data_IF_882619817101
#
_entry.id   IF_882619817101
#
_cell.length_a   1.000
_cell.length_b   1.000
_cell.length_c   1.000
_cell.angle_alpha   90.00
_cell.angle_beta   90.00
_cell.angle_gamma   90.00
#
_symmetry.space_group_name_H-M   'P 1'
#
loop_
_entity.id
_entity.type
_entity.pdbx_description
1 polymer ?
#
# COMPACT_ATOMS: atom_id res chain seq x y z
N UNK A 1 -23.27 28.58 -21.25
CA UNK A 1 -21.84 27.71 -21.91
C UNK A 1 -20.45 28.58 -21.46
N UNK A 2 -20.27 28.42 -20.37
CA UNK A 2 -19.11 29.21 -20.37
C UNK A 2 -18.01 28.35 -19.88
N UNK A 3 -16.87 28.45 -21.20
CA UNK A 3 -15.52 28.18 -21.43
C UNK A 3 -15.05 29.14 -20.01
N UNK A 4 -14.85 28.37 -19.13
CA UNK A 4 -13.82 28.95 -18.15
C UNK A 4 -12.48 28.42 -18.77
N UNK A 5 -11.67 29.44 -18.57
CA UNK A 5 -10.10 29.07 -19.51
C UNK A 5 -9.67 27.92 -18.24
N UNK A 6 -9.12 26.93 -19.28
CA UNK A 6 -8.38 25.79 -18.85
C UNK A 6 -7.16 26.55 -17.84
N UNK A 7 -6.82 27.30 -17.28
CA UNK A 7 -5.44 27.79 -16.62
C UNK A 7 -4.61 26.07 -16.18
N UNK A 8 -3.89 26.33 -16.92
CA UNK A 8 -2.70 24.88 -17.06
C UNK A 8 -2.07 24.89 -15.34
N UNK A 9 -3.14 23.88 -15.19
CA UNK A 9 -2.86 23.55 -13.70
C UNK A 9 -0.95 22.97 -13.62
N UNK A 10 -0.24 23.88 -12.98
CA UNK A 10 1.17 23.88 -12.83
C UNK A 10 1.04 22.91 -11.84
N UNK A 11 1.76 21.73 -11.97
CA UNK A 11 2.25 20.66 -11.25
C UNK A 11 3.59 21.53 -11.04
N UNK A 12 3.75 20.64 -8.86
CA UNK A 12 5.25 21.04 -8.43
C UNK A 12 6.17 20.68 -9.17
N UNK A 13 7.17 21.31 -9.15
CA UNK A 13 8.79 20.99 -9.38
C UNK A 13 9.45 19.53 -9.01
N UNK A 14 8.88 18.73 -9.59
CA UNK A 14 9.59 17.60 -8.74
C UNK A 14 11.70 17.57 -8.13
N UNK A 15 11.82 18.15 -9.12
CA UNK A 15 13.43 18.82 -9.53
C UNK A 15 13.74 19.80 -8.29
N UNK A 16 13.28 20.06 -7.54
CA UNK A 16 13.18 21.57 -6.39
C UNK A 16 13.65 21.33 -4.99
N UNK A 17 13.93 20.90 -4.02
CA UNK A 17 13.49 21.14 -3.05
C UNK A 17 12.83 22.08 -2.16
N UNK A 18 12.35 21.81 -1.09
CA UNK A 18 11.08 22.96 -0.30
C UNK A 18 11.77 24.25 -0.30
N UNK A 19 13.10 24.22 0.07
CA UNK A 19 13.71 25.64 0.03
C UNK A 19 13.90 26.43 -1.00
N UNK A 20 13.80 25.88 -2.40
CA UNK A 20 13.68 25.91 -3.93
C UNK A 20 15.23 26.35 -4.47
N UNK A 21 15.94 25.36 -3.89
CA UNK A 21 17.29 25.19 -4.41
C UNK A 21 16.77 23.68 -5.46
N UNK A 22 17.67 23.97 -6.42
CA UNK A 22 17.77 23.02 -7.75
C UNK A 22 18.18 21.35 -6.95
N UNK A 23 17.98 20.15 -7.19
CA UNK A 23 18.25 18.71 -7.18
C UNK A 23 19.04 18.78 -8.81
N UNK A 24 20.83 18.98 -8.37
CA UNK A 24 21.17 19.16 -9.35
C UNK A 24 22.05 18.35 -9.93
N UNK A 25 22.23 17.12 -8.88
CA UNK A 25 22.53 15.50 -9.28
C UNK A 25 22.04 14.41 -8.43
N UNK A 26 22.12 13.15 -9.26
CA UNK A 26 21.25 12.13 -8.74
C UNK A 26 21.59 12.40 -7.10
N UNK A 27 23.06 11.84 -6.78
CA UNK A 27 23.10 12.00 -4.93
C UNK A 27 22.24 12.67 -4.52
N UNK A 28 21.48 14.17 -4.92
CA UNK A 28 20.56 15.11 -4.23
C UNK A 28 19.20 14.18 -4.13
N UNK A 29 19.13 13.04 -4.77
CA UNK A 29 17.48 12.86 -5.33
C UNK A 29 16.82 12.12 -3.57
N UNK A 30 18.11 11.32 -2.89
CA UNK A 30 17.20 10.79 -1.75
C UNK A 30 16.95 11.32 -0.47
N UNK A 31 17.55 12.77 -0.90
CA UNK A 31 16.88 13.97 0.26
C UNK A 31 15.88 14.79 -0.49
N UNK A 32 15.62 15.03 -1.30
CA UNK A 32 14.22 15.50 -1.94
C UNK A 32 13.30 14.64 -2.27
N UNK A 33 13.28 13.08 -2.14
CA UNK A 33 12.64 12.00 -2.19
C UNK A 33 12.05 11.52 -1.03
N UNK A 34 12.29 12.00 0.44
CA UNK A 34 12.63 12.23 1.69
C UNK A 34 11.47 13.37 1.64
N UNK A 35 11.74 14.36 1.47
CA UNK A 35 10.98 15.43 1.70
C UNK A 35 9.39 15.10 0.56
N UNK A 36 9.23 14.66 -0.44
CA UNK A 36 8.37 14.27 -1.36
C UNK A 36 7.28 13.36 -0.06
N UNK A 37 7.98 12.34 0.06
CA UNK A 37 7.05 11.64 0.92
C UNK A 37 6.75 11.72 2.39
N UNK A 38 7.34 12.79 3.36
CA UNK A 38 6.86 13.09 4.00
C UNK A 38 5.90 13.62 4.05
N UNK A 39 6.08 14.95 3.01
CA UNK A 39 4.66 15.73 2.75
C UNK A 39 3.25 14.70 2.32
N UNK A 40 3.92 14.16 1.04
CA UNK A 40 2.52 12.94 1.08
C UNK A 40 2.40 12.41 2.14
N UNK A 41 3.08 11.66 3.04
CA UNK A 41 2.26 10.72 4.08
C UNK A 41 1.58 11.52 5.14
N UNK A 42 2.44 13.20 5.37
CA UNK A 42 2.00 13.97 6.60
C UNK A 42 0.15 14.61 6.05
N UNK A 43 -0.03 15.08 5.04
CA UNK A 43 -0.75 15.60 4.56
C UNK A 43 -1.94 14.75 4.19
N UNK A 44 -1.67 13.72 3.21
CA UNK A 44 -2.56 13.02 2.47
C UNK A 44 -2.86 11.92 3.14
N UNK A 45 -2.24 11.05 3.99
CA UNK A 45 -2.10 9.92 4.57
C UNK A 45 -2.21 10.30 6.62
N UNK A 46 -2.03 11.16 6.93
CA UNK A 46 -2.06 11.25 8.24
C UNK A 46 -1.52 11.07 9.00
N UNK A 47 -0.07 9.89 8.43
CA UNK A 47 1.19 9.39 8.78
C UNK A 47 1.18 8.07 8.98
N UNK A 48 2.30 7.27 8.98
CA UNK A 48 2.11 5.81 8.96
C UNK A 48 2.25 4.97 10.45
N UNK A 49 1.24 4.00 10.51
CA UNK A 49 1.42 3.52 11.89
C UNK A 49 2.72 3.12 12.29
N UNK A 50 3.25 3.27 13.73
CA UNK A 50 4.60 2.84 14.10
C UNK A 50 5.08 1.18 13.83
N UNK A 51 6.25 1.12 13.34
CA UNK A 51 7.05 -0.35 13.25
C UNK A 51 6.95 -0.83 14.31
N UNK A 52 6.47 -1.75 14.35
CA UNK A 52 6.93 -2.93 15.89
C UNK A 52 8.07 -3.17 15.81
N UNK A 53 8.61 -3.44 17.21
CA UNK A 53 9.84 -3.95 17.47
C UNK A 53 10.10 -5.09 16.84
N UNK A 54 8.79 -6.33 16.56
CA UNK A 54 9.23 -7.79 16.36
C UNK A 54 7.96 -7.78 15.58
N UNK A 55 8.60 -8.68 14.47
CA UNK A 55 7.62 -9.09 13.53
C UNK A 55 7.44 -10.74 13.14
N UNK A 56 6.77 -11.51 13.12
CA UNK A 56 6.71 -12.92 13.23
C UNK A 56 5.93 -13.36 12.38
N UNK A 57 6.29 -14.53 11.14
CA UNK A 57 5.18 -15.78 10.71
C UNK A 57 5.44 -16.77 11.41
N UNK A 58 4.58 -17.25 12.21
CA UNK A 58 3.72 -18.28 12.53
C UNK A 58 2.94 -19.13 11.79
N UNK A 59 3.72 -20.80 11.12
CA UNK A 59 3.14 -21.21 10.40
C UNK A 59 1.95 -22.07 11.43
N UNK A 60 0.41 -21.85 10.48
CA UNK A 60 -0.56 -22.48 11.14
C UNK A 60 -0.55 -24.00 11.02
N UNK A 61 -1.00 -23.72 8.97
CA UNK A 61 -1.14 -24.65 8.38
C UNK A 61 -0.46 -25.27 6.76
N UNK A 62 0.65 -26.31 6.79
CA UNK A 62 0.86 -26.73 5.89
C UNK A 62 0.03 -27.95 5.11
N UNK A 63 -0.43 -27.97 3.04
CA UNK A 63 -0.68 -28.43 2.74
C UNK A 63 0.04 -28.58 0.86
N UNK A 64 -0.29 -29.71 0.75
CA UNK A 64 -0.29 -29.83 -0.91
C UNK A 64 -1.32 -29.09 -1.17
N UNK A 65 -1.43 -28.95 -2.40
CA UNK A 65 -3.00 -28.27 -3.15
C UNK A 65 -3.32 -29.34 -4.35
N UNK A 66 -4.35 -30.06 -4.24
CA UNK A 66 -5.50 -30.92 -4.50
C UNK A 66 -5.08 -30.62 -6.18
N UNK A 67 -4.72 -31.47 -7.41
CA UNK A 67 -4.64 -31.03 -8.72
C UNK A 67 -3.49 -29.62 -9.19
N UNK A 68 -2.62 -29.25 -8.29
CA UNK A 68 -1.11 -28.64 -8.80
C UNK A 68 -0.10 -29.45 -8.43
N UNK A 69 0.52 -30.31 -8.68
CA UNK A 69 1.50 -31.09 -8.53
C UNK A 69 2.72 -30.35 -7.97
N UNK A 70 3.32 -30.55 -7.01
CA UNK A 70 4.88 -29.70 -6.16
C UNK A 70 4.19 -28.16 -5.60
N UNK A 71 3.05 -28.11 -5.79
CA UNK A 71 2.23 -26.95 -5.22
C UNK A 71 1.72 -27.19 -3.31
N UNK A 72 2.36 -26.08 -2.56
CA UNK A 72 2.53 -26.00 -1.41
C UNK A 72 1.36 -25.00 -1.05
N UNK A 73 0.45 -24.93 0.14
CA UNK A 73 -0.30 -23.73 0.80
C UNK A 73 0.34 -23.68 2.19
N UNK A 74 0.65 -22.67 1.95
CA UNK A 74 0.81 -22.02 4.01
C UNK A 74 0.04 -21.37 4.01
N UNK A 75 -1.02 -21.30 5.49
CA UNK A 75 -1.74 -20.76 6.10
C UNK A 75 -0.57 -20.36 7.39
N UNK A 76 -0.58 -18.89 7.44
CA UNK A 76 0.36 -18.04 8.32
C UNK A 76 -0.26 -17.26 9.73
N UNK A 77 0.12 -17.13 10.44
CA UNK A 77 -0.22 -15.68 11.24
C UNK A 77 1.15 -14.78 11.32
N UNK A 78 0.94 -13.97 10.41
CA UNK A 78 1.77 -12.56 11.16
C UNK A 78 1.15 -12.03 12.74
N UNK A 79 2.47 -12.10 13.15
CA UNK A 79 2.32 -11.38 14.78
C UNK A 79 3.26 -10.14 14.92
N UNK A 80 3.01 -8.85 15.62
CA UNK A 80 3.36 -8.05 16.18
C UNK A 80 3.83 -8.29 17.77
N UNK A 81 4.31 -8.15 18.11
CA UNK A 81 4.76 -7.64 19.29
C UNK A 81 6.17 -7.45 20.73
N UNK A 82 6.51 -7.72 21.52
CA UNK A 82 5.64 -7.81 22.44
C UNK A 82 4.44 -6.90 22.95
N UNK A 83 5.32 -5.62 23.06
CA UNK A 83 4.32 -4.26 23.70
C UNK A 83 2.90 -3.70 23.77
N UNK A 84 2.67 -4.43 21.60
CA UNK A 84 1.68 -3.50 21.05
C UNK A 84 1.23 -5.06 19.96
N UNK A 85 0.44 -6.27 20.61
CA UNK A 85 0.49 -7.32 19.88
C UNK A 85 -0.61 -6.95 18.79
N UNK A 86 -0.70 -7.22 18.25
CA UNK A 86 -1.46 -7.35 16.40
C UNK A 86 -1.07 -8.40 15.65
N UNK A 87 -2.31 -9.02 15.17
CA UNK A 87 -2.23 -10.27 14.37
C UNK A 87 -3.30 -10.21 13.50
N UNK A 88 -2.58 -11.08 12.14
CA UNK A 88 -3.68 -11.83 11.32
C UNK A 88 -2.97 -12.46 10.04
N UNK A 89 -4.37 -13.01 9.07
CA UNK A 89 -3.70 -14.01 8.07
C UNK A 89 -2.95 -13.75 7.38
N UNK A 90 -1.86 -14.86 6.30
CA UNK A 90 -1.15 -14.48 5.98
C UNK A 90 -1.56 -15.93 4.78
N UNK A 91 -1.60 -15.99 3.76
CA UNK A 91 -1.49 -16.93 3.39
C UNK A 91 -0.11 -17.22 2.02
N UNK A 92 -0.03 -18.39 1.62
CA UNK A 92 1.10 -18.05 0.99
C UNK A 92 1.23 -19.40 -0.33
N UNK A 93 0.76 -19.54 -1.41
CA UNK A 93 1.21 -20.36 -2.55
C UNK A 93 2.71 -20.81 -2.84
N UNK A 94 3.27 -21.47 -2.69
CA UNK A 94 4.59 -22.06 -2.91
C UNK A 94 4.88 -23.03 -4.36
N UNK A 95 5.37 -22.40 -5.22
CA UNK A 95 5.54 -23.01 -6.73
C UNK A 95 6.49 -24.49 -6.12
N UNK A 96 6.91 -25.34 -7.14
CA UNK A 96 7.60 -26.64 -6.71
C UNK A 96 8.63 -26.33 -6.60
N UNK A 97 9.33 -27.21 -5.91
CA UNK A 97 10.58 -27.12 -5.45
C UNK A 97 11.19 -26.01 -3.96
N UNK A 98 12.58 -25.99 -3.69
CA UNK A 98 13.13 -25.33 -2.62
C UNK A 98 13.25 -23.99 -2.34
N UNK A 99 13.19 -23.44 -3.41
CA UNK A 99 13.63 -22.11 -3.47
C UNK A 99 14.73 -21.35 -3.17
N UNK A 100 15.28 -20.12 -3.05
CA UNK A 100 14.39 -19.43 -2.96
C UNK A 100 13.60 -18.61 -3.91
N UNK A 101 12.37 -18.23 -3.67
CA UNK A 101 11.27 -17.46 -5.00
C UNK A 101 10.87 -16.35 -4.86
N UNK A 102 10.57 -15.37 -5.81
CA UNK A 102 10.45 -14.29 -5.93
C UNK A 102 8.79 -14.02 -5.09
N UNK A 103 8.66 -13.28 -4.70
CA UNK A 103 7.22 -12.98 -4.11
C UNK A 103 6.09 -12.48 -4.80
N UNK A 104 4.77 -12.49 -5.07
CA UNK A 104 3.98 -11.24 -5.57
C UNK A 104 2.46 -11.44 -4.36
N UNK A 105 2.94 -10.11 -3.88
CA UNK A 105 1.52 -9.95 -2.44
C UNK A 105 0.91 -8.94 -3.04
N UNK A 106 -0.17 -9.44 -1.93
CA UNK A 106 -1.94 -8.86 -2.30
C UNK A 106 -2.70 -8.59 -1.35
N UNK A 107 -3.14 -7.65 -0.68
CA UNK A 107 -3.78 -7.38 0.51
C UNK A 107 -5.13 -7.33 0.10
N UNK A 108 -5.80 -7.79 -1.36
CA UNK A 108 -6.61 -7.84 -1.13
C UNK A 108 -8.12 -9.00 -1.37
N UNK A 109 -7.46 -9.59 -0.72
CA UNK A 109 -8.15 -11.36 -0.18
C UNK A 109 -9.61 -10.80 0.15
N UNK A 110 -9.94 -9.38 0.75
CA UNK A 110 -10.79 -8.92 1.28
C UNK A 110 -12.16 -8.85 0.52
N UNK A 111 -11.63 -8.32 -0.88
CA UNK A 111 -12.85 -8.00 -2.14
C UNK A 111 -13.02 -9.36 -2.90
N UNK A 112 -11.40 -9.22 -3.80
CA UNK A 112 -11.56 -10.33 -4.35
C UNK A 112 -10.45 -11.45 -4.36
N UNK A 113 -10.53 -12.64 -4.58
CA UNK A 113 -9.57 -13.41 -4.67
C UNK A 113 -8.81 -13.27 -5.65
N UNK A 114 -7.76 -14.00 -6.02
CA UNK A 114 -7.03 -13.79 -7.47
C UNK A 114 -7.72 -15.56 -8.29
N UNK A 115 -7.78 -15.30 -9.19
CA UNK A 115 -8.74 -16.58 -10.12
C UNK A 115 -7.52 -17.23 -10.42
N UNK A 116 -7.90 -18.49 -10.06
CA UNK A 116 -7.30 -20.03 -10.74
C UNK A 116 -5.84 -19.75 -11.50
N UNK A 117 -6.53 -18.95 -12.50
CA UNK A 117 -5.96 -18.58 -14.05
C UNK A 117 -4.22 -17.84 -13.57
N UNK A 118 -4.60 -16.92 -12.58
CA UNK A 118 -3.98 -15.49 -12.09
C UNK A 118 -3.17 -16.60 -11.40
N UNK A 119 -3.26 -17.11 -10.67
CA UNK A 119 -2.58 -18.02 -9.40
C UNK A 119 -1.86 -18.94 -10.02
N UNK A 120 -2.26 -19.93 -11.39
CA UNK A 120 -1.42 -20.44 -12.24
C UNK A 120 -0.20 -20.23 -13.06
N UNK A 121 -0.71 -18.83 -13.58
CA UNK A 121 0.40 -18.06 -14.18
C UNK A 121 1.39 -17.61 -13.31
N UNK A 122 1.46 -17.44 -11.98
CA UNK A 122 2.15 -16.95 -11.12
C UNK A 122 2.92 -17.95 -10.11
N UNK A 123 2.60 -18.95 -10.06
CA UNK A 123 3.13 -20.29 -9.85
C UNK A 123 4.03 -20.64 -11.12
N UNK A 124 2.96 -21.34 -12.30
CA UNK A 124 3.98 -21.62 -13.52
C UNK A 124 5.38 -20.57 -13.82
N UNK A 125 5.67 -19.16 -13.04
CA UNK A 125 6.58 -18.62 -13.30
C UNK A 125 7.14 -18.77 -12.26
N UNK A 126 7.35 -19.62 -11.07
CA UNK A 126 8.41 -19.59 -10.15
C UNK A 126 8.02 -18.85 -9.39
N UNK A 127 6.85 -17.82 -9.13
CA UNK A 127 6.77 -16.94 -7.99
C UNK A 127 5.79 -17.48 -6.79
N UNK A 128 5.96 -16.89 -5.20
CA UNK A 128 5.19 -17.04 -4.56
C UNK A 128 3.80 -16.19 -4.83
N UNK A 129 3.06 -16.77 -4.58
CA UNK A 129 1.36 -15.99 -4.31
C UNK A 129 0.65 -15.69 -3.11
N UNK A 130 1.25 -14.53 -2.63
CA UNK A 130 0.79 -13.97 -0.93
C UNK A 130 -0.08 -13.64 -0.59
N UNK A 131 -1.20 -13.57 0.48
CA UNK A 131 -2.38 -12.97 -0.19
C UNK A 131 -2.61 -12.90 1.56
N UNK A 132 -2.89 -11.33 2.08
CA UNK A 132 -4.15 -11.11 3.26
C UNK A 132 -4.89 -10.25 2.89
N UNK A 133 -5.78 -9.97 3.92
CA UNK A 133 -6.79 -9.53 3.82
C UNK A 133 -6.36 -8.73 4.56
N UNK A 134 -6.50 -7.42 3.66
CA UNK A 134 -5.95 -6.00 4.34
C UNK A 134 -7.53 -5.18 5.35
N UNK A 135 -8.17 -5.86 5.01
CA UNK A 135 -9.80 -5.18 6.51
C UNK A 135 -9.89 -5.79 7.43
N UNK A 136 -8.86 -7.00 7.74
CA UNK A 136 -8.06 -7.29 9.19
C UNK A 136 -7.04 -6.34 9.84
N UNK A 137 -6.55 -5.47 9.19
CA UNK A 137 -5.38 -4.72 9.31
C UNK A 137 -6.42 -3.08 9.98
N UNK A 138 -7.98 -2.72 9.18
CA UNK A 138 -8.25 -1.57 9.36
C UNK A 138 -9.89 -2.10 8.55
N UNK A 139 -10.76 -1.34 9.44
CA UNK A 139 -12.15 -1.82 8.54
C UNK A 139 -12.14 -0.72 7.41
N UNK A 140 -12.76 -1.14 6.32
CA UNK A 140 -12.86 -0.06 5.24
C UNK A 140 -14.64 0.06 5.39
N UNK A 141 -14.67 0.96 6.31
CA UNK A 141 -15.74 1.05 6.75
C UNK A 141 -15.96 2.68 7.14
N UNK A 142 -16.87 3.79 6.64
CA UNK A 142 -17.29 5.14 7.16
C UNK A 142 -17.76 4.91 8.96
N UNK A 143 -18.16 4.25 9.22
CA UNK A 143 -18.60 4.51 10.88
C UNK A 143 -17.61 3.31 11.69
N UNK A 144 -17.70 4.03 12.35
CA UNK A 144 -16.74 3.45 13.67
C UNK A 144 -15.85 2.61 13.20
N UNK A 145 -14.94 2.97 12.12
CA UNK A 145 -13.45 2.19 11.84
C UNK A 145 -12.48 2.49 12.62
N UNK A 146 -12.09 3.42 13.72
CA UNK A 146 -11.36 3.60 14.57
C UNK A 146 -11.53 2.75 16.12
N UNK A 147 -12.61 2.10 15.82
CA UNK A 147 -13.16 1.03 17.10
C UNK A 147 -12.25 -0.28 16.72
N UNK A 148 -11.44 -0.58 15.82
CA UNK A 148 -11.38 -1.65 15.77
C UNK A 148 -9.83 -1.90 14.95
N UNK A 149 -9.20 -3.02 14.65
CA UNK A 149 -7.96 -3.21 13.92
C UNK A 149 -6.66 -2.86 14.81
N UNK A 150 -5.62 -2.12 13.89
CA UNK A 150 -4.66 -1.69 14.04
C UNK A 150 -4.94 -0.38 15.08
N UNK A 151 -5.74 0.33 14.81
CA UNK A 151 -6.82 1.61 15.30
C UNK A 151 -6.71 1.59 16.81
N UNK A 152 -7.00 0.48 17.19
CA UNK A 152 -6.93 -0.01 18.93
C UNK A 152 -5.62 -0.02 19.35
N UNK A 153 -4.30 -0.30 19.09
CA UNK A 153 -3.29 -1.09 18.80
C UNK A 153 -2.18 0.73 19.05
N UNK A 154 -2.54 1.38 17.95
CA UNK A 154 -2.52 2.60 17.85
C UNK A 154 -3.20 3.42 18.01
N UNK A 155 -3.67 4.04 18.87
CA UNK A 155 -4.65 5.02 18.72
C UNK A 155 -4.63 6.21 18.54
N UNK A 156 -2.98 6.72 18.44
CA UNK A 156 -2.99 8.21 18.88
C UNK A 156 -2.35 8.82 17.50
N UNK A 157 -2.41 7.90 16.60
CA UNK A 157 -2.12 8.24 15.39
C UNK A 157 -3.45 8.77 14.34
N UNK A 158 -2.85 10.04 13.69
CA UNK A 158 -3.84 10.69 12.65
C UNK A 158 -4.36 9.69 11.39
N UNK A 159 -3.70 8.79 10.99
CA UNK A 159 -3.55 8.24 9.53
C UNK A 159 -4.82 7.55 9.25
N UNK A 160 -5.29 7.48 8.36
CA UNK A 160 -6.23 7.01 7.61
C UNK A 160 -6.24 5.33 7.32
N UNK A 161 -7.48 4.84 6.52
CA UNK A 161 -7.19 3.28 6.47
C UNK A 161 -6.22 2.96 5.64
N UNK A 162 -5.70 3.61 4.15
CA UNK A 162 -4.93 3.33 3.04
C UNK A 162 -3.71 3.06 4.00
N UNK A 163 -3.45 4.02 5.09
CA UNK A 163 -1.72 4.28 5.65
C UNK A 163 -1.75 2.79 6.54
N UNK A 164 -3.08 2.65 7.21
CA UNK A 164 -3.38 0.84 7.74
C UNK A 164 -3.13 -0.20 7.44
N UNK A 165 -3.51 -0.15 6.21
CA UNK A 165 -3.20 -1.31 5.15
C UNK A 165 -1.83 -1.40 4.44
N UNK A 166 -1.17 -0.02 3.94
CA UNK A 166 0.40 0.10 3.45
C UNK A 166 0.93 -0.65 4.86
N UNK A 167 1.03 -0.33 5.76
CA UNK A 167 1.36 -1.21 7.21
C UNK A 167 1.23 -2.85 7.10
N UNK A 168 -0.14 -2.82 6.97
CA UNK A 168 -0.20 -4.38 6.68
C UNK A 168 0.97 -4.95 5.60
N UNK A 169 1.29 -4.16 4.49
CA UNK A 169 2.33 -4.61 3.68
C UNK A 169 3.66 -5.07 4.18
N UNK A 170 4.01 -3.64 4.86
CA UNK A 170 5.01 -3.80 5.72
C UNK A 170 5.80 -4.65 6.51
N UNK A 171 4.56 -5.57 7.60
CA UNK A 171 4.80 -6.75 8.27
C UNK A 171 4.58 -7.58 7.74
N UNK A 172 3.45 -7.85 6.43
CA UNK A 172 3.68 -8.95 5.26
C UNK A 172 5.81 -9.23 5.32
N UNK A 173 6.29 -8.02 4.16
CA UNK A 173 7.47 -7.63 3.88
C UNK A 173 8.44 -8.53 5.51
N UNK A 174 8.43 -7.87 6.49
CA UNK A 174 9.42 -8.12 7.79
C UNK A 174 8.87 -10.30 8.55
N UNK A 175 8.03 -10.27 7.87
CA UNK A 175 7.71 -11.68 8.07
C UNK A 175 8.05 -12.81 6.69
N UNK A 176 8.26 -12.11 5.93
CA UNK A 176 8.95 -13.17 4.40
C UNK A 176 10.09 -13.04 4.18
N UNK A 177 10.76 -11.94 4.70
CA UNK A 177 12.08 -11.23 4.54
C UNK A 177 13.03 -12.41 4.95
N UNK A 178 12.98 -12.64 6.04
CA UNK A 178 13.57 -14.25 6.83
C UNK A 178 13.58 -14.89 6.24
N UNK A 179 11.97 -15.54 5.70
CA UNK A 179 12.08 -17.20 5.51
C UNK A 179 12.99 -17.59 4.22
N UNK A 180 13.67 -18.87 4.63
CA UNK A 180 14.62 -19.42 3.57
C UNK A 180 14.02 -19.74 2.06
N UNK A 181 12.71 -19.95 2.21
CA UNK A 181 12.10 -20.27 0.57
C UNK A 181 11.99 -19.11 -0.08
N UNK A 182 12.10 -17.37 0.30
CA UNK A 182 11.76 -16.49 -0.32
C UNK A 182 13.24 -15.52 -0.48
N UNK A 183 12.99 -15.44 -1.80
CA UNK A 183 14.13 -14.18 -2.37
C UNK A 183 13.50 -12.94 -1.68
N UNK A 184 13.99 -12.34 -0.79
CA UNK A 184 13.99 -11.24 -0.50
C UNK A 184 14.50 -9.58 -0.74
N UNK A 185 14.71 -10.05 -2.10
CA UNK A 185 15.35 -9.02 -3.25
C UNK A 185 14.55 -9.14 -4.10
N UNK A 186 13.50 -10.13 -4.49
CA UNK A 186 12.22 -10.02 -5.53
C UNK A 186 11.32 -10.12 -5.00
N UNK A 187 10.64 -8.94 -4.18
CA UNK A 187 9.23 -8.79 -3.47
C UNK A 187 8.53 -8.18 -4.66
N UNK A 188 7.03 -8.07 -4.62
CA UNK A 188 6.36 -7.22 -5.68
C UNK A 188 5.21 -7.29 -4.77
N UNK A 189 4.38 -6.28 -5.18
CA UNK A 189 2.84 -5.72 -4.69
C UNK A 189 2.39 -5.31 -5.59
N UNK A 190 1.09 -5.95 -5.56
CA UNK A 190 -0.41 -5.33 -6.11
C UNK A 190 -1.56 -5.15 -5.87
N UNK A 191 -2.16 -4.19 -6.25
CA UNK A 191 -3.85 -4.04 -5.48
C UNK A 191 -4.43 -3.56 -6.38
N UNK A 192 -5.43 -3.65 -6.21
CA UNK A 192 -6.70 -3.03 -7.45
C UNK A 192 -7.67 -2.11 -6.36
N UNK A 193 -8.16 -0.92 -7.41
CA UNK A 193 -8.65 0.45 -7.22
C UNK A 193 -8.29 0.98 -5.57
N UNK A 194 -8.62 0.79 -4.42
CA UNK A 194 -8.08 1.29 -3.36
C UNK A 194 -6.43 0.31 -2.38
N UNK A 195 -6.85 -0.56 -2.84
CA UNK A 195 -5.49 -1.69 -3.08
C UNK A 195 -4.51 -1.22 -3.60
N UNK A 196 -4.99 -0.49 -5.19
CA UNK A 196 -3.73 -0.17 -5.78
C UNK A 196 -3.25 1.49 -5.17
N UNK A 197 -4.29 2.08 -4.74
CA UNK A 197 -3.73 3.24 -4.00
C UNK A 197 -2.85 2.58 -2.56
N UNK A 198 -3.21 1.90 -1.76
CA UNK A 198 -2.49 1.39 -0.79
C UNK A 198 -0.87 0.56 -1.49
N UNK A 199 -0.97 0.13 -2.37
CA UNK A 199 0.72 -0.42 -2.68
C UNK A 199 1.02 0.78 -3.10
N UNK A 200 0.59 1.78 -3.74
CA UNK A 200 1.79 2.91 -4.21
C UNK A 200 2.13 3.51 -2.82
N UNK A 201 1.38 3.57 -1.88
CA UNK A 201 1.93 3.94 -0.72
C UNK A 201 2.93 2.87 0.23
N UNK A 202 2.88 1.62 -0.07
CA UNK A 202 3.01 1.12 0.52
C UNK A 202 4.87 0.75 -0.30
N UNK A 203 4.44 0.66 -1.48
CA UNK A 203 6.10 0.94 -2.42
C UNK A 203 6.70 2.03 -2.14
N UNK A 204 6.31 3.46 -2.04
CA UNK A 204 7.13 4.70 -1.63
C UNK A 204 8.09 4.64 -0.10
N UNK A 205 7.40 3.93 1.09
CA UNK A 205 7.24 4.13 1.77
C UNK A 205 8.11 2.53 2.39
N UNK A 206 8.60 1.69 1.69
CA UNK A 206 9.09 0.30 2.34
C UNK A 206 9.97 0.68 0.70
N UNK A 207 11.50 0.51 1.02
CA UNK A 207 12.62 0.20 -0.15
C UNK A 207 12.53 -1.11 -0.46
N UNK A 208 12.02 -2.07 0.59
CA UNK A 208 12.46 -3.68 0.38
C UNK A 208 11.27 -4.35 -0.79
N UNK A 209 10.28 -3.37 -1.40
CA UNK A 209 9.49 -3.37 -2.35
C UNK A 209 9.83 -3.40 -3.84
N UNK A 210 10.17 -4.63 -4.39
CA UNK A 210 11.40 -4.43 -5.41
C UNK A 210 10.26 -3.97 -7.01
N UNK A 211 8.87 -4.16 -6.68
CA UNK A 211 8.27 -3.75 -7.60
C UNK A 211 6.66 -3.47 -7.47
N UNK A 212 6.02 -2.28 -7.33
CA UNK A 212 5.03 -1.93 -6.98
C UNK A 212 3.86 -1.81 -8.42
N UNK A 213 2.98 -2.49 -8.56
CA UNK A 213 1.98 -2.97 -9.91
C UNK A 213 0.08 -2.39 -9.49
N UNK A 214 0.64 -1.08 -9.18
CA UNK A 214 -0.92 -0.40 -9.09
C UNK A 214 -2.21 -0.60 -9.85
N UNK A 215 -3.16 -1.02 -10.22
CA UNK A 215 -4.12 -1.53 -11.16
C UNK A 215 -5.35 -0.26 -10.68
N UNK A 216 -5.77 0.44 -11.38
CA UNK A 216 -6.84 1.20 -11.47
C UNK A 216 -6.82 1.75 -10.30
N UNK A 217 -5.73 2.71 -10.14
CA UNK A 217 -5.78 3.51 -8.20
C UNK A 217 -6.50 4.93 -8.70
N UNK A 218 -6.73 5.42 -9.27
CA UNK A 218 -7.03 6.87 -9.46
C UNK A 218 -6.68 7.72 -8.48
N UNK A 219 -7.50 8.76 -8.08
CA UNK A 219 -7.34 9.80 -7.61
C UNK A 219 -7.29 9.41 -6.50
N UNK A 220 -6.22 9.92 -5.66
CA UNK A 220 -5.93 9.76 -4.15
C UNK A 220 -4.70 8.02 -4.35
N UNK A 221 -4.12 8.18 -5.83
CA UNK A 221 -3.13 6.81 -5.84
C UNK A 221 -2.56 7.43 -6.91
N UNK A 222 -2.70 7.30 -8.55
CA UNK A 222 -1.39 7.58 -9.69
C UNK A 222 -2.31 8.50 -9.86
N UNK A 223 -3.75 8.75 -9.92
CA UNK A 223 -4.39 9.88 -10.90
C UNK A 223 -4.24 11.31 -9.94
N UNK A 224 -3.35 12.10 -10.73
CA UNK A 224 -3.23 13.97 -10.67
C UNK A 224 -4.63 14.43 -10.23
N UNK A 225 -4.36 15.06 -9.18
CA UNK A 225 -5.56 15.30 -8.28
C UNK A 225 -5.54 17.10 -9.01
N UNK A 226 -5.26 17.64 -9.63
CA UNK A 226 -4.99 18.96 -10.73
C UNK A 226 -6.04 18.93 -11.63
N UNK A 227 -4.99 17.54 -12.19
CA UNK A 227 -5.49 17.06 -13.68
C UNK A 227 -6.65 16.14 -13.85
N UNK A 228 -8.01 16.69 -14.18
CA UNK A 228 -8.88 15.13 -14.10
C UNK A 228 -9.71 15.52 -15.21
N UNK A 229 -9.85 14.37 -15.71
CA UNK A 229 -11.27 14.28 -16.84
C UNK A 229 -12.22 14.45 -16.42
N UNK A 230 -13.30 14.43 -17.13
CA UNK A 230 -15.13 14.72 -16.66
C UNK A 230 -15.46 13.96 -15.89
N UNK A 231 -14.97 12.48 -16.13
CA UNK A 231 -15.49 11.13 -15.22
C UNK A 231 -14.28 10.94 -13.91
N UNK A 232 -13.56 11.99 -13.97
CA UNK A 232 -12.53 11.34 -12.83
C UNK A 232 -13.23 11.02 -11.76
N UNK A 233 -12.83 10.78 -10.59
CA UNK A 233 -13.09 11.08 -9.27
C UNK A 233 -12.25 12.18 -8.78
N UNK A 234 -12.96 13.22 -8.05
CA UNK A 234 -12.50 14.13 -8.06
C UNK A 234 -11.76 14.35 -6.43
N UNK A 235 -11.11 15.01 -5.70
CA UNK A 235 -10.52 15.36 -3.95
C UNK A 235 -11.67 15.34 -3.57
N UNK A 236 -12.83 16.39 -3.72
CA UNK A 236 -14.19 16.54 -3.11
C UNK A 236 -14.84 14.92 -2.74
N UNK A 237 -14.86 14.36 -3.85
CA UNK A 237 -15.70 12.92 -4.06
C UNK A 237 -14.88 12.15 -2.79
N UNK A 238 -13.53 12.24 -2.66
CA UNK A 238 -12.98 11.46 -1.75
C UNK A 238 -13.36 11.95 -0.76
N UNK A 239 -13.31 13.12 -0.45
CA UNK A 239 -13.62 13.72 0.61
C UNK A 239 -14.84 13.45 1.38
N UNK A 240 -15.62 13.48 0.79
CA UNK A 240 -17.41 12.83 0.93
C UNK A 240 -17.82 11.97 1.45
N UNK A 241 -16.75 11.02 0.36
CA UNK A 241 -17.39 9.46 0.55
C UNK A 241 -16.49 8.88 1.37
N UNK A 242 -15.45 8.85 1.10
CA UNK A 242 -14.16 8.35 1.45
C UNK A 242 -13.11 8.76 2.72
N UNK A 243 -13.09 9.54 3.17
CA UNK A 243 -12.59 10.47 4.43
C UNK A 243 -11.77 9.96 4.96
N UNK A 244 -12.23 8.68 5.08
CA UNK A 244 -11.93 7.83 6.70
C UNK A 244 -10.37 7.38 6.22
N UNK A 245 -10.52 6.97 4.47
CA UNK A 245 -9.05 6.87 3.68
C UNK A 245 -7.65 7.31 4.32
N UNK A 246 -7.99 8.90 4.43
CA UNK A 246 -6.91 9.67 4.07
C UNK A 246 -6.34 10.23 5.91
N UNK A 247 -5.63 10.98 5.84
CA UNK A 247 -5.22 11.76 6.89
C UNK A 247 -6.58 12.92 6.71
N UNK A 248 -6.35 14.00 8.30
CA UNK A 248 -7.66 14.88 8.04
C UNK A 248 -6.94 16.07 7.42
N UNK A 249 -5.52 16.45 7.09
CA UNK A 249 -5.30 17.04 6.46
C UNK A 249 -5.67 17.64 4.90
N UNK A 250 -5.83 16.02 4.30
CA UNK A 250 -5.77 16.81 3.20
C UNK A 250 -7.34 17.44 2.56
N UNK A 251 -8.46 17.18 3.62
CA UNK A 251 -9.80 17.69 3.21
C UNK A 251 -9.64 19.55 3.24
N UNK A 252 -8.42 19.95 3.83
CA UNK A 252 -8.15 21.37 3.46
C UNK A 252 -8.30 21.86 1.82
N UNK A 253 -7.57 21.12 1.49
CA UNK A 253 -7.27 21.03 -0.52
C UNK A 253 -8.36 21.17 -1.10
N UNK A 254 -9.49 20.63 -0.77
CA UNK A 254 -11.10 20.28 -1.56
C UNK A 254 -11.42 21.98 -1.92
N UNK A 255 -11.07 21.73 -3.52
CA UNK A 255 -11.41 23.11 -4.24
C UNK A 255 -10.47 24.06 -4.66
N UNK A 256 -9.16 23.21 -3.74
CA UNK A 256 -7.86 24.08 -3.68
C UNK A 256 -6.67 23.25 -4.02
N UNK A 257 -7.00 22.50 -4.93
CA UNK A 257 -5.81 21.63 -5.23
C UNK A 257 -4.69 21.85 -5.61
N UNK A 258 -4.81 23.03 -6.47
CA UNK A 258 -3.86 23.33 -6.70
C UNK A 258 -2.67 24.32 -6.02
N UNK A 259 -3.02 24.25 -4.44
CA UNK A 259 -2.25 24.54 -3.49
C UNK A 259 -1.79 23.12 -2.83
N UNK A 260 -2.21 22.39 -3.11
CA UNK A 260 -1.56 21.07 -2.56
C UNK A 260 0.42 21.45 -2.94
N UNK A 261 0.98 20.80 -1.66
CA UNK A 261 2.48 20.82 -2.04
C UNK A 261 2.61 19.63 -2.97
N UNK A 262 2.42 18.55 -3.07
CA UNK A 262 2.61 17.78 -4.38
C UNK A 262 1.40 17.65 -5.03
N UNK A 263 1.72 16.69 -6.13
CA UNK A 263 0.54 15.88 -7.07
C UNK A 263 1.24 14.67 -7.30
N UNK A 264 0.13 13.68 -7.75
CA UNK A 264 0.75 12.28 -8.16
C UNK A 264 0.45 11.97 -9.87
#
# INVERSE_FOLDING_TARGET
MNKASEAEAVLPELLRFADGTAVAAPAAWPRRRKEIADLIVDIEYGGLPPTPAETTLETLHLSSVRGLEGVRFLSGRVQTGPDRPFAFLLTLLLPPGDGPFPVVLTGDACWRYVTDAVAADVLGRGFILAQFNRTEIAPDVYSDARSSGIYRVYPEGAYGALSAWAWGYHRCLDALVGQPFVDASRIAVTGHSRGGKTVLLAGATDERIALTAANNSGAGGAGCFRRQGPQSETLGDLMRNLAYWFGPKLRAYVGREAELPFDQ
#
